data_IF_686154426736
#
_entry.id   IF_686154426736
#
_cell.length_a   1.000
_cell.length_b   1.000
_cell.length_c   1.000
_cell.angle_alpha   90.00
_cell.angle_beta   90.00
_cell.angle_gamma   90.00
#
_symmetry.space_group_name_H-M   'P 1'
#
loop_
_entity.id
_entity.type
_entity.pdbx_description
1 polymer ?
#
# COMPACT_ATOMS: atom_id res chain seq x y z
N UNK A 1 18.50 7.35 12.26
CA UNK A 1 18.50 6.41 11.30
C UNK A 1 17.17 5.55 10.50
N UNK A 2 17.87 5.79 9.08
CA UNK A 2 17.30 5.24 8.06
C UNK A 2 16.34 3.88 8.33
N UNK A 3 15.10 3.79 8.17
CA UNK A 3 14.15 2.75 8.13
C UNK A 3 14.66 2.01 6.93
N UNK A 4 15.61 1.08 7.35
CA UNK A 4 15.94 -0.10 6.31
C UNK A 4 15.02 -1.14 5.98
N UNK A 5 13.76 -1.16 6.34
CA UNK A 5 12.51 -1.98 5.61
C UNK A 5 12.51 -1.82 4.46
N UNK A 6 11.74 -0.57 3.78
CA UNK A 6 11.54 -0.16 2.61
C UNK A 6 12.49 -0.83 1.34
N UNK A 7 13.91 -0.63 2.04
CA UNK A 7 14.68 -1.08 0.51
C UNK A 7 14.92 -2.22 0.63
N UNK A 8 14.59 -3.30 1.83
CA UNK A 8 14.75 -4.83 1.79
C UNK A 8 13.59 -5.25 0.84
N UNK A 9 12.29 -5.00 0.71
CA UNK A 9 11.73 -5.41 0.23
C UNK A 9 11.72 -5.22 -0.98
N UNK A 10 12.16 -4.51 -1.88
CA UNK A 10 12.34 -4.16 -3.30
C UNK A 10 13.34 -5.54 -3.94
N UNK A 11 14.02 -6.18 -3.02
CA UNK A 11 15.31 -7.15 -3.72
C UNK A 11 14.59 -8.14 -4.31
N UNK A 12 13.11 -8.64 -4.26
CA UNK A 12 12.70 -9.88 -4.20
C UNK A 12 11.38 -9.65 -5.20
N UNK A 13 11.34 -8.92 -6.06
CA UNK A 13 9.91 -8.99 -7.10
C UNK A 13 10.85 -9.66 -8.27
N UNK A 14 9.88 -10.59 -8.86
CA UNK A 14 10.16 -11.40 -9.97
C UNK A 14 9.34 -10.57 -11.64
N UNK A 15 10.76 -10.24 -12.26
CA UNK A 15 10.23 -9.71 -13.15
C UNK A 15 11.43 -8.31 -13.93
N UNK A 16 11.51 -7.90 -12.30
CA UNK A 16 12.71 -6.63 -12.38
C UNK A 16 13.66 -6.71 -12.69
N UNK A 17 14.63 -5.94 -13.36
CA UNK A 17 16.16 -5.73 -13.22
C UNK A 17 16.73 -5.46 -11.95
N UNK A 18 18.46 -5.60 -11.78
CA UNK A 18 18.51 -4.92 -10.66
C UNK A 18 18.95 -3.26 -10.75
N UNK A 19 19.38 -3.22 -12.06
CA UNK A 19 19.42 -1.10 -12.56
C UNK A 19 17.65 -0.73 -12.07
N UNK A 20 17.02 -1.59 -12.24
CA UNK A 20 15.35 -0.89 -12.18
C UNK A 20 15.32 -1.05 -10.85
N UNK A 21 15.71 -2.07 -10.04
CA UNK A 21 15.05 -2.25 -8.89
C UNK A 21 16.37 -0.57 -8.15
N UNK A 22 17.38 -0.30 -7.83
CA UNK A 22 18.01 0.74 -8.17
C UNK A 22 17.63 1.58 -8.05
N UNK A 23 17.44 2.12 -9.23
CA UNK A 23 16.65 3.36 -10.01
C UNK A 23 15.78 3.84 -9.11
N UNK A 24 14.88 2.50 -8.73
CA UNK A 24 13.50 3.17 -7.99
C UNK A 24 13.59 3.53 -6.50
N UNK A 25 14.65 2.61 -6.00
CA UNK A 25 15.02 2.89 -4.63
C UNK A 25 15.58 4.43 -4.47
N UNK A 26 16.49 4.90 -5.36
CA UNK A 26 17.11 5.94 -5.34
C UNK A 26 16.25 6.92 -5.71
N UNK A 27 15.01 6.94 -6.36
CA UNK A 27 14.37 8.13 -6.47
C UNK A 27 13.27 7.61 -5.38
N UNK A 28 13.04 6.87 -4.66
CA UNK A 28 12.03 6.77 -3.67
C UNK A 28 12.61 7.25 -2.58
N UNK A 29 13.99 7.04 -2.12
CA UNK A 29 15.01 7.90 -1.05
C UNK A 29 15.53 9.31 -1.26
N UNK A 30 15.56 9.70 -2.82
CA UNK A 30 15.83 11.25 -3.02
C UNK A 30 14.09 12.07 -2.54
N UNK A 31 12.68 11.22 -2.84
CA UNK A 31 12.18 12.14 -2.12
C UNK A 31 11.86 12.27 -1.24
N UNK A 32 12.17 10.53 -0.15
CA UNK A 32 11.66 11.19 1.04
C UNK A 32 12.63 11.98 2.30
N UNK A 33 13.82 12.26 1.56
CA UNK A 33 15.19 13.13 2.24
C UNK A 33 14.29 14.65 1.70
N UNK A 34 13.74 15.14 0.55
CA UNK A 34 13.44 16.38 0.33
C UNK A 34 12.58 16.44 0.67
N UNK A 35 11.10 15.31 1.37
CA UNK A 35 10.35 15.42 2.39
C UNK A 35 10.54 15.79 3.79
N UNK A 36 11.64 15.12 4.19
CA UNK A 36 12.30 15.52 5.42
C UNK A 36 12.68 16.77 5.74
N UNK A 37 13.56 17.26 4.84
CA UNK A 37 14.08 18.53 4.52
C UNK A 37 12.98 19.57 4.58
N UNK A 38 12.23 19.71 3.53
CA UNK A 38 10.97 20.80 3.98
C UNK A 38 10.41 20.11 4.99
N UNK A 39 9.78 19.33 5.76
CA UNK A 39 9.54 19.50 7.08
C UNK A 39 10.69 20.17 8.27
N UNK A 40 11.97 19.92 8.07
CA UNK A 40 12.77 20.68 8.85
C UNK A 40 12.52 22.49 9.01
N UNK A 41 13.03 22.27 7.56
CA UNK A 41 13.05 24.13 7.25
C UNK A 41 11.39 24.46 7.00
N UNK A 42 10.94 23.84 7.45
CA UNK A 42 9.15 24.26 7.45
C UNK A 42 9.20 25.42 8.65
N UNK A 43 9.23 26.93 7.85
CA UNK A 43 8.90 28.04 8.98
C UNK A 43 7.41 28.63 9.02
N UNK A 44 6.49 27.77 8.08
CA UNK A 44 5.15 28.65 8.55
C UNK A 44 5.25 29.44 7.56
N UNK A 45 5.99 29.69 6.42
CA UNK A 45 5.74 31.04 5.63
C UNK A 45 5.03 30.17 4.44
N UNK A 46 4.38 30.81 3.47
CA UNK A 46 3.48 30.37 2.56
C UNK A 46 4.44 29.49 1.14
N UNK A 47 5.85 29.97 1.22
CA UNK A 47 7.20 29.65 0.42
C UNK A 47 7.11 28.25 1.07
N UNK A 48 7.59 27.84 2.46
CA UNK A 48 7.89 26.66 3.08
C UNK A 48 6.40 25.91 2.98
N UNK A 49 5.12 26.47 2.97
CA UNK A 49 3.75 25.42 2.86
C UNK A 49 3.84 25.16 1.31
N UNK A 50 4.38 25.36 0.84
CA UNK A 50 4.13 24.82 -0.94
C UNK A 50 5.36 24.19 -1.18
N UNK A 51 6.82 24.35 -0.95
CA UNK A 51 7.84 23.31 -0.96
C UNK A 51 7.38 21.99 0.36
N UNK A 52 6.99 21.91 1.17
CA UNK A 52 6.23 21.03 1.79
C UNK A 52 5.36 20.54 1.18
N UNK A 53 4.00 21.06 0.25
CA UNK A 53 3.18 20.18 -0.10
C UNK A 53 3.56 19.87 -1.48
N UNK A 54 4.13 20.77 -2.04
CA UNK A 54 5.13 19.52 -3.32
C UNK A 54 5.91 18.43 -3.05
N UNK A 55 6.88 18.66 -1.69
CA UNK A 55 7.56 17.19 -1.50
C UNK A 55 6.97 16.15 -1.35
N UNK A 56 5.24 16.27 -0.77
CA UNK A 56 4.78 15.30 -0.27
C UNK A 56 4.54 14.73 -1.43
N UNK A 57 3.85 15.25 -2.79
CA UNK A 57 3.20 14.93 -3.41
C UNK A 57 4.29 13.97 -4.72
N UNK A 58 5.90 14.29 -4.35
CA UNK A 58 6.68 13.53 -5.23
C UNK A 58 7.01 12.28 -4.55
N UNK A 59 7.09 12.25 -3.08
CA UNK A 59 7.28 11.58 -2.07
C UNK A 59 6.29 10.17 -2.04
N UNK A 60 5.07 11.04 -2.77
CA UNK A 60 3.96 9.74 -2.67
C UNK A 60 3.24 9.46 -4.18
N UNK A 61 4.08 10.11 -5.30
CA UNK A 61 4.30 9.85 -6.57
C UNK A 61 5.39 8.36 -6.67
N UNK A 62 6.57 8.69 -6.44
CA UNK A 62 7.55 7.55 -6.05
C UNK A 62 7.15 6.45 -5.40
N UNK A 63 6.52 6.53 -3.98
CA UNK A 63 6.06 5.56 -3.34
C UNK A 63 4.49 4.53 -3.94
N UNK A 64 3.95 5.34 -4.94
CA UNK A 64 3.15 4.89 -5.53
C UNK A 64 3.78 4.11 -6.84
N UNK A 65 4.45 4.99 -7.49
CA UNK A 65 5.25 4.04 -8.19
C UNK A 65 6.08 2.88 -7.92
N UNK A 66 7.12 2.95 -6.65
CA UNK A 66 7.37 1.94 -6.45
C UNK A 66 6.44 0.39 -5.97
N UNK A 67 4.68 0.86 -5.90
CA UNK A 67 4.05 -0.14 -5.10
C UNK A 67 3.83 -0.98 -6.42
N UNK A 68 3.15 0.17 -7.37
CA UNK A 68 3.00 -0.87 -8.99
C UNK A 68 4.28 -2.08 -9.24
N UNK A 69 5.42 -1.25 -9.47
CA UNK A 69 6.62 -2.10 -10.09
C UNK A 69 6.69 -3.28 -8.93
N UNK A 70 6.58 -2.98 -8.01
CA UNK A 70 6.48 -4.38 -6.77
C UNK A 70 5.68 -5.62 -7.28
N UNK A 71 4.50 -4.94 -7.51
CA UNK A 71 3.31 -5.60 -7.91
C UNK A 71 2.33 -6.23 -6.65
N UNK A 72 2.90 -5.01 -5.85
CA UNK A 72 2.18 -4.94 -4.42
C UNK A 72 0.97 -4.53 -4.57
N UNK A 73 0.68 -3.75 -5.44
CA UNK A 73 -0.81 -3.33 -5.19
C UNK A 73 -1.20 -4.83 -5.82
N UNK A 74 -0.96 -5.50 -6.41
CA UNK A 74 -2.44 -6.86 -7.27
C UNK A 74 -1.93 -8.07 -6.34
N UNK A 75 -0.86 -8.06 -5.24
CA UNK A 75 -0.65 -8.42 -4.30
C UNK A 75 -1.53 -8.42 -3.29
N UNK A 76 -1.77 -6.85 -2.64
CA UNK A 76 -2.89 -6.15 -1.83
C UNK A 76 -4.16 -6.44 -2.18
N UNK A 77 -4.63 -6.16 -3.80
CA UNK A 77 -5.55 -6.40 -4.22
C UNK A 77 -6.00 -8.08 -3.46
N UNK A 78 -5.47 -8.78 -4.42
CA UNK A 78 -5.78 -10.55 -4.12
C UNK A 78 -6.03 -10.73 -2.45
N UNK A 79 -5.25 -10.01 -1.92
CA UNK A 79 -5.20 -10.50 -0.52
C UNK A 79 -6.61 -9.78 0.45
N UNK A 80 -7.05 -8.49 -0.24
CA UNK A 80 -8.62 -8.22 0.29
C UNK A 80 -9.65 -9.14 -0.28
N UNK A 81 -9.74 -9.21 -2.14
CA UNK A 81 -10.51 -10.48 -2.63
C UNK A 81 -10.56 -11.49 -1.91
N UNK A 82 -9.50 -12.36 -1.17
CA UNK A 82 -9.89 -13.67 -0.05
C UNK A 82 -10.27 -13.04 0.72
N UNK A 83 -9.70 -12.02 1.57
CA UNK A 83 -10.57 -11.58 2.89
C UNK A 83 -12.13 -11.50 2.93
N UNK A 84 -12.40 -10.91 1.73
CA UNK A 84 -13.83 -10.42 1.30
C UNK A 84 -14.55 -11.81 1.24
N UNK A 85 -14.27 -12.47 0.20
CA UNK A 85 -14.22 -13.70 -0.04
C UNK A 85 -14.82 -15.12 1.38
N UNK A 86 -14.06 -14.70 1.98
CA UNK A 86 -13.83 -15.55 3.63
C UNK A 86 -14.86 -15.33 4.35
N UNK A 87 -15.32 -13.85 4.56
CA UNK A 87 -16.51 -13.21 4.86
C UNK A 87 -17.51 -13.47 4.77
N UNK A 88 -17.75 -13.63 3.28
CA UNK A 88 -18.91 -13.93 2.72
C UNK A 88 -19.43 -15.55 2.77
N UNK A 89 -18.64 -16.24 2.78
CA UNK A 89 -18.50 -17.81 3.18
C UNK A 89 -18.61 -18.10 4.68
N UNK A 90 -17.88 -17.52 5.99
CA UNK A 90 -19.24 -17.24 6.90
C UNK A 90 -19.69 -16.57 7.24
N UNK A 91 -20.54 -16.10 6.82
CA UNK A 91 -22.22 -15.51 6.57
C UNK A 91 -22.87 -16.12 5.77
N UNK A 92 -22.73 -17.03 4.93
CA UNK A 92 -23.47 -17.90 4.26
C UNK A 92 -23.61 -19.55 5.01
N UNK A 93 -22.76 -19.81 6.57
CA UNK A 93 -22.54 -20.55 6.56
C UNK A 93 -23.18 -20.47 8.60
N UNK A 94 -23.60 -19.03 8.43
CA UNK A 94 -24.10 -18.26 9.71
C UNK A 94 -25.62 -18.34 9.36
N UNK A 95 -26.48 -18.27 8.77
CA UNK A 95 -27.79 -18.24 7.82
C UNK A 95 -28.55 -19.20 8.85
N UNK A 96 -29.62 -19.39 9.10
CA UNK A 96 -30.43 -20.05 10.14
C UNK A 96 -31.12 -21.32 9.50
N UNK A 97 -31.04 -22.67 9.35
CA UNK A 97 -31.49 -23.40 8.93
C UNK A 97 -33.22 -23.41 9.89
N UNK A 98 -34.10 -22.58 9.36
CA UNK A 98 -35.52 -22.14 9.89
C UNK A 98 -36.17 -22.46 8.59
N UNK A 99 -36.54 -23.35 7.75
CA UNK A 99 -37.46 -23.67 6.71
C UNK A 99 -37.87 -25.35 6.89
N UNK A 100 -37.65 -26.23 7.83
CA UNK A 100 -38.02 -27.53 7.25
C UNK A 100 -38.70 -28.35 8.27
N UNK A 101 -39.18 -27.74 9.23
CA UNK A 101 -40.21 -28.77 10.66
C UNK A 101 -41.35 -27.89 10.33
N UNK A 102 -42.64 -27.92 9.72
CA UNK A 102 -43.37 -27.01 9.97
C UNK A 102 -44.19 -28.05 8.60
N UNK A 103 -44.12 -29.50 8.61
CA UNK A 103 -45.05 -30.08 7.81
C UNK A 103 -45.05 -31.76 8.27
N UNK A 104 -45.28 -31.75 9.60
CA UNK A 104 -45.51 -33.46 9.76
C UNK A 104 -45.99 -33.68 11.35
N UNK A 105 -47.27 -32.84 11.35
CA UNK A 105 -47.92 -33.49 12.31
C UNK A 105 -49.63 -33.36 12.02
N UNK A 106 -49.89 -34.54 11.51
CA UNK A 106 -51.46 -34.98 11.21
C UNK A 106 -51.42 -36.20 11.86
#
# INVERSE_FOLDING_TARGET
>A
MVSTWAARLLLTAPGMTIPEREALAQRLGKAELELQRAQRESDGSAVARRRLANARVEYRNAEHHALEVLGALHALDRVEQLGTARHQAARATAAPVSSRRAAASQ
#
